data_IF_293301830761
#
_entry.id   IF_293301830761
#
_cell.length_a   1.000
_cell.length_b   1.000
_cell.length_c   1.000
_cell.angle_alpha   90.00
_cell.angle_beta   90.00
_cell.angle_gamma   90.00
#
_symmetry.space_group_name_H-M   'P 1'
#
loop_
_entity.id
_entity.type
_entity.pdbx_description
1 polymer ?
#
# COMPACT_ATOMS: atom_id res chain seq x y z
N UNK A 1 -4.66 8.95 15.23
CA UNK A 1 -5.70 7.90 14.57
C UNK A 1 -5.39 6.77 15.26
N UNK A 2 -6.23 6.31 16.09
CA UNK A 2 -5.95 5.41 16.98
C UNK A 2 -7.41 4.37 16.41
N UNK A 3 -6.72 3.33 16.00
CA UNK A 3 -7.23 2.08 15.68
C UNK A 3 -7.17 0.96 16.58
N UNK A 4 -8.32 0.52 17.58
CA UNK A 4 -7.91 0.00 18.46
C UNK A 4 -8.69 -1.77 18.46
N UNK A 5 -7.97 -2.16 18.33
CA UNK A 5 -7.99 -3.88 17.70
C UNK A 5 -9.17 -4.85 18.79
N UNK A 6 -9.70 -5.39 18.42
CA UNK A 6 -11.65 -6.68 18.72
C UNK A 6 -10.95 -7.31 19.55
N UNK A 7 -12.01 -7.09 20.58
CA UNK A 7 -11.98 -8.28 21.88
C UNK A 7 -13.00 -9.14 21.20
N UNK A 8 -12.92 -10.67 21.27
CA UNK A 8 -13.43 -11.73 20.92
C UNK A 8 -14.32 -12.40 21.99
N UNK A 9 -15.26 -12.35 22.13
CA UNK A 9 -16.24 -12.58 23.65
C UNK A 9 -17.28 -13.90 22.99
N UNK A 10 -16.86 -14.80 24.04
CA UNK A 10 -18.53 -16.07 24.03
C UNK A 10 -19.12 -15.19 24.57
N UNK A 11 -20.52 -15.60 24.44
CA UNK A 11 -21.49 -14.69 25.10
C UNK A 11 -22.29 -15.32 26.00
N UNK A 12 -22.53 -14.70 26.83
CA UNK A 12 -24.37 -14.42 27.29
C UNK A 12 -24.08 -13.18 28.37
N UNK A 13 -23.70 -12.16 27.76
CA UNK A 13 -23.74 -10.53 28.96
C UNK A 13 -24.29 -9.48 28.27
N UNK A 14 -24.76 -8.91 29.03
CA UNK A 14 -25.44 -6.99 28.99
C UNK A 14 -24.07 -6.01 28.69
N UNK A 15 -24.13 -5.01 28.16
CA UNK A 15 -23.38 -3.75 27.94
C UNK A 15 -23.71 -3.17 28.96
N UNK A 16 -22.82 -2.58 29.89
CA UNK A 16 -22.92 -1.06 30.80
C UNK A 16 -22.06 -0.58 30.76
N UNK A 17 -22.70 0.62 30.45
CA UNK A 17 -22.02 2.06 30.64
C UNK A 17 -21.50 2.66 31.79
N UNK A 18 -19.99 3.15 31.85
CA UNK A 18 -19.40 3.37 33.23
C UNK A 18 -18.87 4.72 33.25
N UNK A 19 -19.81 5.72 32.75
CA UNK A 19 -19.55 7.22 32.74
C UNK A 19 -20.82 7.91 33.71
N UNK A 20 -20.18 8.88 34.60
CA UNK A 20 -21.07 9.50 35.25
C UNK A 20 -22.79 9.56 35.95
N UNK A 21 -22.65 8.42 36.75
CA UNK A 21 -23.94 8.27 37.02
C UNK A 21 -25.02 7.87 36.05
N UNK A 22 -24.95 7.87 34.85
CA UNK A 22 -26.36 7.58 33.99
C UNK A 22 -25.96 6.58 33.38
N UNK A 23 -26.50 5.33 33.85
CA UNK A 23 -26.64 3.79 33.26
C UNK A 23 -27.25 3.77 32.41
N UNK A 24 -27.21 4.24 31.01
CA UNK A 24 -27.59 3.70 29.40
C UNK A 24 -27.72 1.81 29.29
N UNK A 25 -28.61 1.74 29.58
CA UNK A 25 -29.16 0.43 29.37
C UNK A 25 -29.80 0.33 27.91
N UNK A 26 -28.73 0.16 26.91
CA UNK A 26 -29.70 0.10 25.42
C UNK A 26 -30.40 -1.11 25.43
N UNK A 27 -31.97 -0.40 25.28
CA UNK A 27 -32.69 -1.77 25.04
C UNK A 27 -32.75 -1.97 23.65
N UNK A 28 -32.77 -3.28 23.41
CA UNK A 28 -32.35 -4.08 22.54
C UNK A 28 -31.28 -4.08 21.24
N UNK A 29 -30.01 -4.31 21.29
CA UNK A 29 -28.77 -4.32 20.67
C UNK A 29 -28.82 -3.78 19.19
N UNK A 30 -30.07 -4.76 18.29
CA UNK A 30 -29.73 -4.67 16.90
C UNK A 30 -31.19 -3.56 16.28
N UNK A 31 -31.36 -2.16 16.62
CA UNK A 31 -32.65 -1.60 15.86
C UNK A 31 -32.39 -0.69 14.77
N UNK A 32 -30.88 -0.69 14.17
CA UNK A 32 -30.38 0.35 12.90
C UNK A 32 -29.40 -1.15 12.43
N UNK A 33 -30.27 -1.45 11.28
CA UNK A 33 -28.89 -1.57 10.13
C UNK A 33 -28.31 -0.51 9.46
N UNK A 34 -27.11 -0.75 10.02
CA UNK A 34 -25.45 -0.04 9.10
C UNK A 34 -25.29 -1.04 8.04
N UNK A 35 -25.13 -0.56 6.87
CA UNK A 35 -24.79 -1.78 6.16
C UNK A 35 -23.45 -2.22 5.84
N UNK A 36 -22.61 -1.32 6.34
CA UNK A 36 -21.30 -1.45 5.93
C UNK A 36 -20.31 -0.98 7.13
N UNK A 37 -19.60 -1.92 7.68
CA UNK A 37 -18.62 -1.84 8.40
C UNK A 37 -17.37 -1.83 7.04
N UNK A 38 -16.65 -0.17 7.68
CA UNK A 38 -15.67 0.13 7.56
C UNK A 38 -14.34 -1.17 7.27
N UNK A 39 -13.76 -0.84 6.12
CA UNK A 39 -12.67 -1.94 5.79
C UNK A 39 -11.62 -1.88 7.45
N UNK A 40 -10.99 -2.57 7.54
CA UNK A 40 -10.52 -4.08 7.16
C UNK A 40 -11.44 -5.23 8.14
N UNK A 41 -12.78 -4.43 8.14
CA UNK A 41 -13.72 -5.81 9.10
C UNK A 41 -14.64 -5.96 8.13
N UNK A 42 -14.86 -5.40 6.86
CA UNK A 42 -15.63 -5.93 5.90
C UNK A 42 -16.00 -7.92 5.68
N UNK A 43 -14.79 -8.39 5.75
CA UNK A 43 -15.01 -9.95 5.61
C UNK A 43 -15.71 -10.48 7.27
N UNK A 44 -16.07 -9.75 7.96
CA UNK A 44 -16.40 -9.93 9.60
C UNK A 44 -18.17 -10.75 9.04
N UNK A 45 -18.65 -11.32 9.71
CA UNK A 45 -19.76 -11.67 8.96
C UNK A 45 -21.33 -10.81 9.57
N UNK A 46 -22.82 -10.53 8.75
CA UNK A 46 -23.28 -9.72 8.71
C UNK A 46 -24.64 -9.33 9.59
N UNK A 47 -24.27 -9.56 11.80
CA UNK A 47 -24.97 -9.52 12.02
C UNK A 47 -24.52 -8.14 12.76
N UNK A 48 -24.38 -6.70 12.10
CA UNK A 48 -24.42 -5.52 12.85
C UNK A 48 -25.30 -5.19 13.76
N UNK A 49 -25.00 -4.91 15.39
CA UNK A 49 -25.63 -4.21 16.39
C UNK A 49 -24.96 -2.85 16.85
N UNK A 50 -25.91 -1.91 16.13
CA UNK A 50 -25.39 -0.54 16.36
C UNK A 50 -24.19 0.24 16.36
N UNK A 51 -23.80 1.61 16.43
CA UNK A 51 -22.98 2.27 16.38
C UNK A 51 -23.70 3.38 17.86
N UNK A 52 -22.72 3.64 18.54
CA UNK A 52 -22.51 4.63 19.42
C UNK A 52 -21.53 5.55 19.20
N UNK A 53 -22.05 7.18 18.32
CA UNK A 53 -20.88 8.17 18.46
C UNK A 53 -21.70 8.52 19.55
N UNK A 54 -20.02 9.00 20.48
CA UNK A 54 -20.29 9.89 21.87
C UNK A 54 -18.96 10.67 21.77
N UNK A 55 -19.10 11.71 21.61
CA UNK A 55 -18.17 12.82 21.97
C UNK A 55 -16.90 12.55 20.54
N UNK A 56 -17.24 11.94 19.47
CA UNK A 56 -15.61 11.95 18.72
C UNK A 56 -15.10 10.50 18.64
N UNK A 57 -15.44 9.80 19.99
CA UNK A 57 -15.10 8.07 19.60
C UNK A 57 -16.80 7.45 18.93
N UNK A 58 -16.71 6.27 18.43
CA UNK A 58 -17.23 5.68 17.52
C UNK A 58 -17.18 3.94 18.74
N UNK A 59 -18.01 3.16 18.77
CA UNK A 59 -18.29 2.15 19.54
C UNK A 59 -18.98 1.46 18.35
N UNK A 60 -18.44 0.34 17.90
CA UNK A 60 -18.98 -0.79 16.89
C UNK A 60 -18.80 -2.52 17.28
N UNK A 61 -19.98 -2.92 17.27
CA UNK A 61 -19.93 -4.06 17.57
C UNK A 61 -20.66 -5.22 16.92
N UNK A 62 -20.22 -6.46 16.49
CA UNK A 62 -20.42 -7.78 15.59
C UNK A 62 -20.88 -9.10 16.66
N UNK A 63 -21.63 -10.24 16.43
CA UNK A 63 -21.61 -11.17 16.86
C UNK A 63 -21.89 -11.91 15.75
N UNK A 64 -21.18 -12.96 15.56
CA UNK A 64 -21.11 -14.11 14.40
C UNK A 64 -22.05 -15.47 15.05
N UNK A 65 -22.08 -15.84 14.15
CA UNK A 65 -22.88 -17.19 14.10
C UNK A 65 -22.38 -17.83 15.06
N UNK A 66 -20.88 -17.89 15.47
CA UNK A 66 -20.99 -19.00 16.48
C UNK A 66 -20.54 -17.84 18.16
N UNK A 67 -21.61 -16.92 18.43
CA UNK A 67 -21.52 -16.48 19.29
C UNK A 67 -20.37 -15.53 20.04
N UNK A 68 -19.33 -15.28 18.84
CA UNK A 68 -18.32 -14.50 19.40
C UNK A 68 -18.53 -13.02 19.32
N UNK A 69 -18.91 -12.19 19.79
CA UNK A 69 -19.17 -10.94 20.20
C UNK A 69 -17.69 -9.78 19.70
N UNK A 70 -17.54 -9.44 18.64
CA UNK A 70 -16.38 -8.28 18.14
C UNK A 70 -16.65 -6.85 18.33
N UNK A 71 -15.95 -6.30 19.13
CA UNK A 71 -16.20 -5.28 19.91
C UNK A 71 -14.60 -4.44 18.52
N UNK A 72 -14.97 -3.04 17.89
CA UNK A 72 -14.36 -2.01 17.40
C UNK A 72 -14.77 -0.87 17.85
N UNK A 73 -13.56 -0.15 18.17
CA UNK A 73 -13.24 1.29 19.19
C UNK A 73 -12.43 2.05 18.27
N UNK A 74 -12.80 3.28 18.04
CA UNK A 74 -12.01 4.15 16.96
C UNK A 74 -12.55 5.45 17.97
N UNK A 75 -11.46 6.53 18.09
CA UNK A 75 -11.09 7.68 18.37
C UNK A 75 -10.56 8.61 17.58
N UNK A 76 -11.37 9.73 17.50
CA UNK A 76 -10.90 10.97 16.52
C UNK A 76 -9.68 11.63 17.22
N UNK A 77 -9.62 11.23 18.85
CA UNK A 77 -8.53 12.89 19.54
C UNK A 77 -7.38 11.74 19.64
N UNK A 78 -6.14 12.78 19.23
CA UNK A 78 -4.84 11.61 19.43
C UNK A 78 -4.58 12.23 20.75
N UNK A 79 -4.86 12.98 21.77
CA UNK A 79 -4.74 13.23 23.47
C UNK A 79 -5.48 11.92 24.08
N UNK A 80 -6.09 11.38 23.54
CA UNK A 80 -7.16 10.22 24.80
C UNK A 80 -6.91 8.87 24.87
N UNK A 81 -6.97 8.90 25.81
CA UNK A 81 -7.44 6.93 26.15
C UNK A 81 -8.55 6.79 25.96
N UNK A 82 -8.53 5.25 25.54
CA UNK A 82 -9.61 4.47 25.62
C UNK A 82 -9.55 3.23 25.88
N UNK A 83 -10.47 2.77 27.21
CA UNK A 83 -10.80 1.93 27.73
C UNK A 83 -11.79 0.57 27.83
N UNK A 84 -11.70 -0.72 27.65
CA UNK A 84 -12.59 -1.61 27.59
C UNK A 84 -12.55 -2.61 28.54
N UNK A 85 -13.47 -2.80 29.63
CA UNK A 85 -13.50 -3.92 30.52
C UNK A 85 -14.41 -4.73 30.03
N UNK A 86 -14.30 -6.17 30.53
CA UNK A 86 -14.70 -7.42 30.07
C UNK A 86 -15.29 -8.40 31.18
N UNK A 87 -16.30 -8.58 31.74
CA UNK A 87 -16.27 -9.23 32.90
C UNK A 87 -17.48 -10.42 32.71
N UNK A 88 -16.90 -11.44 33.53
CA UNK A 88 -17.75 -13.07 33.48
C UNK A 88 -18.99 -12.81 34.01
N UNK A 89 -19.16 -11.97 34.96
CA UNK A 89 -20.54 -11.92 36.37
C UNK A 89 -20.75 -10.78 36.16
N UNK A 90 -20.19 -10.08 35.22
CA UNK A 90 -21.06 -8.32 35.36
C UNK A 90 -20.55 -7.56 36.14
N UNK A 91 -19.69 -8.34 36.94
CA UNK A 91 -19.10 -7.37 38.37
C UNK A 91 -17.57 -6.58 37.39
N UNK A 92 -17.67 -5.72 38.17
CA UNK A 92 -15.73 -4.65 37.91
C UNK A 92 -14.93 -5.35 38.54
N UNK A 93 -15.24 -6.06 39.50
CA UNK A 93 -14.02 -6.41 40.06
C UNK A 93 -14.03 -8.37 39.68
N UNK A 94 -12.73 -8.62 39.77
CA UNK A 94 -12.32 -10.17 38.77
C UNK A 94 -12.39 -10.20 37.41
N UNK A 95 -12.74 -8.75 36.85
CA UNK A 95 -13.00 -8.20 35.21
C UNK A 95 -11.71 -8.13 34.71
N UNK A 96 -11.26 -8.19 33.51
CA UNK A 96 -10.30 -7.85 33.04
C UNK A 96 -10.90 -6.99 31.51
N UNK A 97 -9.61 -5.58 31.50
CA UNK A 97 -9.42 -4.56 31.11
C UNK A 97 -8.78 -4.19 30.11
N UNK A 98 -8.79 -3.60 29.20
CA UNK A 98 -7.71 -3.20 28.22
C UNK A 98 -7.85 -1.60 27.90
N UNK A 99 -6.67 -1.10 27.96
CA UNK A 99 -6.36 0.52 27.76
C UNK A 99 -5.99 0.87 26.43
N UNK A 100 -6.27 1.59 25.89
CA UNK A 100 -5.07 2.22 24.44
C UNK A 100 -4.90 3.64 24.62
N UNK A 101 -3.57 4.34 24.28
CA UNK A 101 -3.74 5.26 24.35
C UNK A 101 -2.71 5.36 23.77
N UNK A 102 -1.91 6.80 23.18
CA UNK A 102 -0.95 7.64 22.02
C UNK A 102 -0.25 8.03 23.06
N UNK A 103 0.91 7.78 22.59
CA UNK A 103 1.71 7.70 23.00
C UNK A 103 2.53 9.17 22.90
N UNK A 104 3.65 9.99 23.35
CA UNK A 104 4.15 11.27 23.41
C UNK A 104 4.50 11.78 22.36
N UNK A 105 4.69 10.73 21.34
CA UNK A 105 5.00 11.14 19.92
C UNK A 105 4.28 10.80 19.36
N UNK A 106 2.76 11.03 19.18
CA UNK A 106 2.18 11.25 18.75
C UNK A 106 2.11 10.48 17.68
N UNK A 107 2.50 9.28 17.61
CA UNK A 107 2.64 8.47 16.19
C UNK A 107 2.58 7.00 16.76
N UNK A 108 2.80 6.74 18.10
CA UNK A 108 2.59 5.11 18.28
C UNK A 108 1.46 5.05 19.38
N UNK A 109 0.94 4.16 19.40
CA UNK A 109 -0.38 3.60 20.21
C UNK A 109 0.33 2.51 20.95
N UNK A 110 -0.23 2.69 22.23
CA UNK A 110 0.42 1.49 22.95
C UNK A 110 -1.11 0.99 23.56
N UNK A 111 -1.33 -0.30 23.39
CA UNK A 111 -2.11 -0.69 24.47
C UNK A 111 -2.07 -1.59 25.47
N UNK A 112 -2.53 -1.59 26.62
CA UNK A 112 -2.34 -2.59 27.71
C UNK A 112 -3.14 -3.26 28.05
N UNK A 113 -3.49 -4.67 28.84
CA UNK A 113 -4.28 -5.21 29.61
C UNK A 113 -3.92 -4.75 30.99
N UNK A 114 -5.47 -4.75 32.05
CA UNK A 114 -5.10 -4.95 32.76
C UNK A 114 -6.18 -5.93 34.06
N UNK A 115 -5.95 -6.69 34.94
CA UNK A 115 -6.91 -7.52 35.71
C UNK A 115 -7.14 -6.81 36.90
N UNK A 116 -8.37 -5.91 37.29
CA UNK A 116 -9.69 -5.33 38.09
C UNK A 116 -9.60 -6.35 38.84
N UNK A 117 -8.47 -6.50 40.41
CA UNK A 117 -8.85 -6.75 41.56
C UNK A 117 -9.91 -5.94 42.61
N UNK A 118 -10.25 -5.19 42.64
CA UNK A 118 -10.85 -3.74 43.77
C UNK A 118 -11.13 -2.67 42.73
N UNK A 119 -12.03 -2.12 43.90
CA UNK A 119 -12.47 -1.08 43.44
C UNK A 119 -11.93 0.58 43.44
N UNK A 120 -11.02 0.69 44.90
CA UNK A 120 -10.61 1.85 45.41
C UNK A 120 -9.32 1.64 45.30
N UNK A 121 -8.44 1.42 45.59
CA UNK A 121 -7.13 1.64 45.19
C UNK A 121 -6.50 1.15 43.49
N UNK A 122 -5.26 2.08 43.85
CA UNK A 122 -4.55 2.00 42.26
C UNK A 122 -4.00 0.72 41.72
N UNK A 123 -3.12 0.16 43.05
CA UNK A 123 -2.67 -1.05 42.88
C UNK A 123 -3.46 -2.46 42.64
N UNK A 124 -4.90 -1.90 43.05
CA UNK A 124 -6.12 -3.12 42.79
C UNK A 124 -6.02 -3.60 41.16
N UNK A 125 -5.47 -2.28 40.52
CA UNK A 125 -5.59 -2.51 38.64
C UNK A 125 -4.23 -3.05 38.83
N UNK A 126 -3.85 -4.82 37.89
CA UNK A 126 -2.52 -5.47 38.02
C UNK A 126 -2.45 -4.64 36.22
N UNK A 127 -1.81 -4.41 35.80
CA UNK A 127 -1.14 -4.49 34.88
C UNK A 127 -0.01 -5.48 34.17
N UNK A 128 -0.86 -5.99 32.74
CA UNK A 128 -0.15 -7.36 31.68
C UNK A 128 -0.82 -8.30 32.40
N UNK A 129 -2.29 -8.30 32.92
CA UNK A 129 -2.72 -9.34 33.27
C UNK A 129 -4.59 -9.57 32.85
N UNK A 130 -4.78 -10.68 32.71
CA UNK A 130 -6.01 -10.64 32.28
C UNK A 130 -6.25 -11.56 31.32
N UNK A 131 -7.81 -11.86 31.17
CA UNK A 131 -7.96 -13.14 29.91
C UNK A 131 -8.27 -13.31 28.36
N UNK A 132 -7.88 -11.63 27.93
CA UNK A 132 -8.28 -10.78 26.92
C UNK A 132 -7.14 -11.19 25.71
N UNK A 133 -7.28 -11.63 24.83
CA UNK A 133 -6.35 -11.91 23.43
C UNK A 133 -6.10 -10.87 23.00
N UNK A 134 -4.94 -9.95 23.17
CA UNK A 134 -4.87 -8.79 22.41
C UNK A 134 -3.82 -8.61 21.10
N UNK A 135 -4.71 -8.92 20.12
CA UNK A 135 -4.03 -9.15 18.84
C UNK A 135 -3.41 -7.68 18.13
N UNK A 136 -2.06 -7.00 17.42
CA UNK A 136 -1.99 -5.84 17.14
C UNK A 136 -1.83 -6.03 15.59
N UNK A 137 -2.44 -5.33 14.82
CA UNK A 137 -2.20 -5.07 13.40
C UNK A 137 -1.43 -3.53 12.97
N UNK A 138 -0.02 -3.50 13.05
CA UNK A 138 0.82 -2.43 13.03
C UNK A 138 0.47 -1.84 11.56
N UNK A 139 -0.20 -0.48 11.28
CA UNK A 139 -0.48 -0.13 10.03
C UNK A 139 0.51 0.31 9.72
N UNK A 140 1.75 1.10 10.36
CA UNK A 140 2.84 1.77 9.68
C UNK A 140 3.99 0.55 9.02
N UNK A 141 4.12 -0.81 9.50
CA UNK A 141 4.51 -2.61 8.94
C UNK A 141 4.00 -2.19 8.07
N UNK A 142 2.45 -2.42 8.02
CA UNK A 142 1.91 -2.29 6.56
C UNK A 142 2.29 -0.85 5.26
N UNK A 143 2.22 0.27 5.94
CA UNK A 143 2.74 0.69 5.33
C UNK A 143 4.19 1.15 4.75
N UNK A 144 4.54 0.95 5.69
CA UNK A 144 6.68 0.58 5.21
C UNK A 144 6.77 -0.07 4.06
N UNK A 145 6.34 -1.60 4.65
CA UNK A 145 6.07 -2.74 3.45
C UNK A 145 5.61 -1.98 2.07
N UNK A 146 4.16 -1.35 2.27
CA UNK A 146 3.98 -1.47 0.90
C UNK A 146 4.74 0.04 0.16
N UNK A 147 5.46 0.47 0.44
CA UNK A 147 6.04 1.55 0.30
C UNK A 147 7.44 1.15 -0.34
N UNK A 148 8.36 0.50 0.36
CA UNK A 148 9.67 -0.41 -0.16
C UNK A 148 9.36 -1.40 -1.14
N UNK A 149 7.83 -1.96 -1.10
CA UNK A 149 7.65 -3.04 -2.62
C UNK A 149 7.29 -2.43 -3.46
N UNK A 150 6.92 -1.07 -3.77
CA UNK A 150 6.29 0.01 -4.49
C UNK A 150 7.37 0.35 -4.86
N UNK A 151 8.36 1.32 -4.11
CA UNK A 151 9.99 1.70 -4.54
C UNK A 151 10.74 0.79 -5.68
N UNK A 152 10.84 -0.72 -4.94
CA UNK A 152 12.03 -1.33 -5.69
C UNK A 152 11.23 -1.66 -7.01
N UNK A 153 10.58 -2.36 -6.78
CA UNK A 153 9.63 -2.81 -7.83
C UNK A 153 9.58 -1.88 -9.27
N UNK A 154 8.64 -1.15 -9.04
CA UNK A 154 8.57 0.01 -10.01
C UNK A 154 8.60 1.06 -10.45
N UNK A 155 10.10 1.37 -9.04
CA UNK A 155 10.35 3.15 -9.03
C UNK A 155 11.96 2.35 -9.70
N UNK A 156 12.67 1.51 -8.98
CA UNK A 156 13.69 0.94 -9.85
C UNK A 156 13.61 -0.09 -10.98
N UNK A 157 13.07 -1.18 -10.08
CA UNK A 157 13.37 -2.98 -11.44
C UNK A 157 12.69 -2.34 -13.08
N UNK A 158 11.47 -1.60 -13.07
CA UNK A 158 11.00 -1.56 -14.23
C UNK A 158 11.89 -0.72 -15.20
N UNK A 159 11.94 0.38 -14.48
CA UNK A 159 12.89 1.86 -15.15
C UNK A 159 14.10 1.06 -15.56
N UNK A 160 14.69 0.31 -14.87
CA UNK A 160 16.22 -0.56 -15.07
C UNK A 160 15.74 -1.71 -16.52
N UNK A 161 14.75 -2.57 -16.29
CA UNK A 161 14.32 -3.16 -17.05
C UNK A 161 13.84 -2.52 -18.58
N UNK A 162 13.89 -1.47 -18.42
CA UNK A 162 12.74 -0.49 -19.75
C UNK A 162 14.35 -0.18 -20.54
N UNK A 163 15.22 0.49 -19.55
CA UNK A 163 16.97 0.97 -19.96
C UNK A 163 17.57 0.14 -20.31
N UNK A 164 17.70 -1.05 -20.03
CA UNK A 164 18.40 -2.39 -21.46
C UNK A 164 17.38 -2.97 -22.31
N UNK A 165 15.97 -2.48 -22.66
CA UNK A 165 15.85 -2.52 -24.13
C UNK A 165 16.00 -1.55 -24.89
N UNK A 166 16.94 -0.54 -24.17
CA UNK A 166 17.19 0.73 -25.01
C UNK A 166 18.77 0.90 -25.18
N UNK A 167 19.58 -0.09 -24.75
CA UNK A 167 20.94 0.25 -24.49
C UNK A 167 21.33 -0.83 -25.15
N UNK A 168 21.04 -2.49 -24.69
CA UNK A 168 21.59 -3.51 -24.98
C UNK A 168 20.73 -3.83 -26.34
N UNK A 169 20.00 -3.44 -27.22
CA UNK A 169 19.57 -3.64 -28.07
C UNK A 169 20.51 -4.14 -29.65
N UNK A 170 21.53 -3.84 -29.59
CA UNK A 170 22.54 -4.97 -30.58
C UNK A 170 22.22 -6.21 -29.92
N UNK A 171 22.64 -6.39 -28.96
CA UNK A 171 22.86 -7.68 -28.17
C UNK A 171 21.85 -8.86 -28.27
N UNK A 172 21.28 -9.16 -29.65
CA UNK A 172 20.25 -10.46 -29.73
C UNK A 172 20.89 -11.82 -29.65
N UNK A 173 20.32 -12.43 -28.43
CA UNK A 173 18.62 -12.75 -28.33
C UNK A 173 18.74 -11.94 -26.50
N UNK A 174 20.32 -11.52 -26.12
CA UNK A 174 20.23 -11.07 -24.82
C UNK A 174 19.70 -9.85 -24.47
N UNK A 175 19.56 -8.85 -24.90
CA UNK A 175 18.59 -7.60 -24.29
C UNK A 175 17.19 -8.24 -24.30
N UNK A 176 16.50 -9.23 -25.21
CA UNK A 176 15.06 -9.45 -24.86
C UNK A 176 14.39 -10.37 -24.02
N UNK A 177 15.57 -11.37 -23.56
CA UNK A 177 15.67 -11.98 -22.19
C UNK A 177 15.72 -11.23 -20.86
N UNK A 178 17.13 -10.24 -20.86
CA UNK A 178 16.90 -9.59 -19.82
C UNK A 178 16.10 -8.07 -19.71
N UNK A 179 15.80 -7.93 -20.60
CA UNK A 179 14.57 -7.09 -20.44
C UNK A 179 13.23 -7.74 -20.06
N UNK A 180 12.68 -8.89 -20.76
CA UNK A 180 11.93 -9.58 -20.05
C UNK A 180 11.70 -10.01 -18.46
N UNK A 181 12.72 -10.61 -18.29
CA UNK A 181 13.13 -11.12 -17.11
C UNK A 181 12.72 -10.41 -15.83
N UNK A 182 14.16 -9.51 -16.31
CA UNK A 182 13.71 -7.99 -15.16
C UNK A 182 12.32 -7.32 -14.93
N UNK A 183 11.81 -6.90 -15.77
CA UNK A 183 10.09 -6.82 -16.07
C UNK A 183 9.42 -7.48 -15.52
N UNK A 184 9.23 -8.83 -15.53
CA UNK A 184 8.53 -9.52 -14.80
C UNK A 184 8.78 -9.83 -13.31
N UNK A 185 9.80 -9.86 -12.96
CA UNK A 185 10.41 -9.45 -11.22
C UNK A 185 9.90 -8.32 -10.56
N UNK A 186 10.07 -6.97 -11.34
CA UNK A 186 9.40 -5.76 -11.38
C UNK A 186 8.22 -6.20 -11.20
N UNK A 187 7.27 -6.12 -12.04
CA UNK A 187 6.04 -6.60 -11.57
C UNK A 187 5.29 -7.21 -10.76
N UNK A 188 5.64 -8.65 -10.33
CA UNK A 188 5.26 -9.28 -9.23
C UNK A 188 6.06 -8.55 -8.13
N UNK A 189 7.05 -8.00 -7.57
CA UNK A 189 7.14 -7.00 -6.72
C UNK A 189 6.20 -5.88 -6.23
N UNK A 190 5.60 -5.45 -7.65
CA UNK A 190 5.08 -4.27 -7.68
C UNK A 190 3.85 -4.73 -7.12
N UNK A 191 3.24 -5.81 -7.74
CA UNK A 191 1.95 -6.37 -7.60
C UNK A 191 1.96 -6.62 -5.69
N UNK A 192 2.47 -7.21 -5.37
CA UNK A 192 2.80 -7.44 -4.12
C UNK A 192 2.64 -6.26 -3.34
N UNK A 193 3.14 -5.10 -3.61
CA UNK A 193 3.13 -3.42 -3.19
C UNK A 193 1.66 -3.17 -3.13
N UNK A 194 1.27 -3.56 -4.15
CA UNK A 194 -0.57 -3.36 -4.56
C UNK A 194 -1.27 -4.12 -3.33
N UNK A 195 -0.76 -5.77 -3.70
CA UNK A 195 -2.04 -5.72 -2.35
C UNK A 195 -1.63 -5.59 -1.35
N UNK A 196 -0.49 -5.23 -0.53
CA UNK A 196 -0.19 -4.73 0.69
C UNK A 196 -0.97 -3.29 0.67
N UNK A 197 -0.99 -2.23 -0.18
CA UNK A 197 -1.49 -1.10 -0.29
C UNK A 197 -3.01 -1.20 -0.13
N UNK A 198 -3.30 -2.48 -0.63
CA UNK A 198 -5.11 -2.95 -0.22
C UNK A 198 -5.36 -2.80 1.07
N UNK A 199 -4.80 -3.92 1.74
CA UNK A 199 -4.98 -4.09 3.07
C UNK A 199 -4.12 -3.09 4.19
N UNK A 200 -3.67 -2.28 3.37
CA UNK A 200 -2.84 -0.75 4.12
C UNK A 200 -4.36 -0.07 4.33
N UNK A 201 -5.14 0.20 3.34
CA UNK A 201 -6.64 0.91 3.00
C UNK A 201 -7.77 0.05 3.51
N UNK A 202 -8.08 -0.91 3.77
CA UNK A 202 -8.73 -1.95 4.47
C UNK A 202 -8.09 -0.87 5.81
N UNK A 203 -6.87 -1.09 6.23
CA UNK A 203 -6.68 -1.35 7.83
C UNK A 203 -7.10 0.18 8.34
N UNK A 204 -6.63 1.30 7.31
CA UNK A 204 -6.54 2.88 8.14
C UNK A 204 -7.98 3.68 7.36
N UNK A 205 -8.34 3.17 5.82
CA UNK A 205 -9.46 4.15 5.55
C UNK A 205 -8.70 5.47 5.07
N UNK A 206 -7.94 5.87 5.22
CA UNK A 206 -7.14 6.94 4.84
C UNK A 206 -8.12 7.42 3.75
N UNK A 207 -8.33 9.12 3.37
CA UNK A 207 -8.87 9.38 1.98
C UNK A 207 -7.36 9.97 1.55
N UNK A 208 -7.17 8.87 0.27
CA UNK A 208 -5.95 9.27 -0.44
C UNK A 208 -6.45 9.02 -1.79
N UNK A 209 -7.52 9.21 -2.05
CA UNK A 209 -7.93 9.00 -3.50
C UNK A 209 -6.95 8.92 -4.97
N UNK A 210 -6.20 9.86 -4.88
CA UNK A 210 -5.71 10.43 -6.28
C UNK A 210 -4.21 9.56 -6.25
N UNK A 211 -3.84 9.40 -5.44
CA UNK A 211 -2.62 7.95 -4.77
C UNK A 211 -3.04 6.41 -5.38
N UNK A 212 -4.39 6.19 -4.74
CA UNK A 212 -4.64 4.86 -4.91
C UNK A 212 -5.29 4.92 -6.45
N UNK A 213 -5.81 5.98 -7.01
CA UNK A 213 -6.55 5.37 -8.46
C UNK A 213 -5.53 5.69 -9.14
N UNK A 214 -4.35 6.34 -9.45
CA UNK A 214 -3.17 6.60 -10.09
C UNK A 214 -2.24 4.90 -9.96
N UNK A 215 -2.72 4.47 -8.88
CA UNK A 215 -2.11 3.05 -8.42
C UNK A 215 -2.54 2.20 -9.38
N UNK A 216 -4.03 2.19 -9.23
CA UNK A 216 -4.75 1.13 -10.12
C UNK A 216 -4.38 1.43 -11.76
N UNK A 217 -4.49 2.49 -12.07
CA UNK A 217 -3.96 2.62 -13.55
C UNK A 217 -2.75 1.99 -13.52
N UNK A 218 -1.79 2.41 -13.20
CA UNK A 218 -0.36 1.98 -13.32
C UNK A 218 -0.52 0.43 -13.46
N UNK A 219 -1.42 -0.50 -12.35
CA UNK A 219 -1.57 -1.50 -12.70
C UNK A 219 -1.90 -2.45 -13.54
N UNK A 220 -3.37 -1.65 -14.12
CA UNK A 220 -4.00 -1.68 -15.19
C UNK A 220 -3.11 -2.08 -16.40
N UNK A 221 -2.08 -0.59 -16.45
CA UNK A 221 -1.43 -0.25 -17.97
C UNK A 221 -0.11 -1.39 -17.94
N UNK A 222 0.34 -1.91 -16.29
CA UNK A 222 1.23 -2.88 -16.37
C UNK A 222 0.63 -4.40 -16.97
N UNK A 223 -0.38 -4.86 -16.87
CA UNK A 223 -1.26 -5.70 -16.85
C UNK A 223 -1.22 -5.70 -18.89
N UNK A 224 -1.35 -4.68 -19.10
CA UNK A 224 -1.31 -4.62 -20.43
C UNK A 224 -0.44 -5.09 -21.26
N UNK A 225 0.81 -4.45 -20.76
CA UNK A 225 1.89 -4.67 -21.02
C UNK A 225 2.16 -5.92 -21.04
N UNK A 226 1.56 -6.54 -20.13
CA UNK A 226 2.11 -8.74 -20.30
C UNK A 226 1.60 -8.96 -21.25
N UNK A 227 -0.02 -8.62 -21.66
CA UNK A 227 -0.57 -9.20 -22.79
C UNK A 227 -0.15 -8.71 -23.93
N UNK A 228 0.71 -7.49 -24.12
CA UNK A 228 1.27 -6.78 -25.04
C UNK A 228 2.57 -8.07 -26.02
N UNK A 229 3.33 -8.21 -24.26
CA UNK A 229 4.21 -9.25 -24.25
C UNK A 229 4.02 -10.87 -24.94
N UNK A 230 2.46 -11.12 -24.65
CA UNK A 230 2.30 -12.53 -24.88
C UNK A 230 1.70 -12.04 -26.25
N UNK A 231 0.64 -10.95 -26.99
CA UNK A 231 0.34 -10.91 -28.32
C UNK A 231 1.43 -10.40 -29.07
N UNK A 232 2.46 -10.65 -29.00
CA UNK A 232 4.11 -10.12 -29.58
C UNK A 232 4.14 -10.60 -31.05
N UNK A 233 3.58 -10.07 -32.33
CA UNK A 233 3.68 -9.91 -33.71
C UNK A 233 4.66 -10.57 -34.31
N UNK A 234 5.34 -11.65 -35.36
CA UNK A 234 6.46 -11.81 -35.88
C UNK A 234 7.06 -10.93 -36.30
N UNK A 235 8.15 -10.75 -36.36
CA UNK A 235 9.06 -9.31 -37.20
C UNK A 235 8.65 -9.26 -38.80
N UNK A 236 7.90 -10.49 -39.74
CA UNK A 236 7.26 -9.93 -40.70
C UNK A 236 6.44 -9.40 -40.91
N UNK A 237 5.40 -9.25 -39.87
CA UNK A 237 4.43 -8.84 -39.62
C UNK A 237 4.36 -7.55 -39.57
N UNK A 238 3.05 -6.93 -41.08
CA UNK A 238 3.26 -5.27 -40.57
C UNK A 238 2.65 -4.63 -39.75
N UNK A 239 2.30 -5.59 -38.43
CA UNK A 239 1.19 -5.11 -37.36
C UNK A 239 2.73 -4.73 -36.41
N UNK A 240 3.22 -5.33 -36.60
CA UNK A 240 4.78 -5.41 -35.69
C UNK A 240 4.96 -3.88 -35.20
N UNK A 241 4.77 -3.37 -36.53
CA UNK A 241 4.77 -1.59 -36.71
C UNK A 241 4.76 -0.81 -35.47
N UNK A 242 2.99 -0.98 -35.37
CA UNK A 242 2.04 -0.34 -34.35
C UNK A 242 2.21 -1.19 -32.93
N UNK A 243 2.67 -2.55 -33.24
CA UNK A 243 2.93 -3.13 -31.87
C UNK A 243 3.92 -2.34 -31.13
N UNK A 244 4.89 -2.34 -31.78
CA UNK A 244 6.39 -1.43 -31.49
C UNK A 244 6.13 -0.20 -30.80
N UNK A 245 5.25 0.40 -31.73
CA UNK A 245 4.65 2.38 -31.40
C UNK A 245 4.01 2.29 -30.31
N UNK A 246 2.91 1.28 -29.77
CA UNK A 246 1.92 1.20 -28.65
C UNK A 246 2.85 0.73 -27.71
N UNK A 247 3.68 -0.88 -27.45
CA UNK A 247 4.52 -1.17 -26.48
C UNK A 247 5.03 0.05 -25.71
N UNK A 248 6.07 0.37 -26.66
CA UNK A 248 7.03 1.43 -26.07
C UNK A 248 6.20 2.69 -25.36
N UNK A 249 4.97 3.21 -25.88
CA UNK A 249 4.88 4.52 -25.72
C UNK A 249 3.46 3.99 -24.10
N UNK A 250 3.10 3.21 -23.93
CA UNK A 250 2.33 2.46 -22.97
C UNK A 250 3.01 2.23 -22.04
N UNK A 251 4.36 1.53 -22.19
CA UNK A 251 5.67 1.14 -21.09
C UNK A 251 5.98 2.68 -20.66
N UNK A 252 6.18 3.46 -21.24
CA UNK A 252 6.52 5.05 -20.94
C UNK A 252 5.52 5.35 -20.41
N UNK A 253 4.70 5.57 -20.43
CA UNK A 253 3.71 5.72 -19.47
C UNK A 253 3.62 5.26 -18.55
N UNK A 254 3.40 4.25 -18.26
CA UNK A 254 3.93 3.29 -16.94
C UNK A 254 4.93 3.73 -15.54
N UNK A 255 6.40 3.95 -16.44
CA UNK A 255 7.35 4.31 -16.02
C UNK A 255 7.22 5.69 -14.94
N UNK A 256 6.14 6.82 -16.02
CA UNK A 256 6.18 7.98 -15.33
C UNK A 256 5.20 8.21 -14.36
N UNK A 257 4.00 7.49 -14.42
CA UNK A 257 2.80 7.45 -13.64
C UNK A 257 3.31 6.49 -12.53
N UNK A 258 4.19 5.59 -12.64
CA UNK A 258 4.17 5.02 -10.93
C UNK A 258 5.59 5.78 -10.73
N UNK A 259 6.27 6.33 -11.31
CA UNK A 259 7.27 7.44 -10.35
C UNK A 259 6.37 8.91 -9.40
N UNK A 260 5.68 9.12 -10.77
CA UNK A 260 4.61 10.37 -10.09
C UNK A 260 3.79 10.05 -8.63
N UNK A 261 3.09 8.73 -8.76
CA UNK A 261 2.46 7.97 -7.77
C UNK A 261 3.44 7.89 -6.75
N UNK A 262 4.27 7.56 -7.04
CA UNK A 262 5.55 6.91 -5.96
C UNK A 262 6.05 8.58 -4.75
N UNK A 263 5.82 9.47 -5.99
CA UNK A 263 6.19 10.48 -5.23
C UNK A 263 5.05 11.47 -4.51
N UNK A 264 3.74 11.21 -4.70
CA UNK A 264 2.58 11.27 -4.28
C UNK A 264 2.23 10.74 -2.63
N UNK A 265 2.90 9.00 -2.82
CA UNK A 265 2.91 8.19 -2.05
C UNK A 265 3.67 8.86 -0.69
N UNK A 266 5.20 9.35 -0.90
CA UNK A 266 6.20 9.34 -0.20
C UNK A 266 5.60 11.10 0.37
N UNK A 267 5.59 11.83 -0.26
CA UNK A 267 5.70 13.26 -0.09
C UNK A 267 4.17 13.34 1.09
N UNK A 268 2.65 13.55 0.10
CA UNK A 268 1.32 13.27 0.69
C UNK A 268 1.30 12.71 1.96
N UNK A 269 1.34 11.10 1.64
CA UNK A 269 1.36 9.97 3.02
C UNK A 269 2.35 10.22 3.77
N UNK A 270 2.96 11.25 3.93
CA UNK A 270 4.18 11.93 4.92
C UNK A 270 5.17 10.38 5.36
N UNK A 271 5.53 10.23 4.48
CA UNK A 271 6.69 9.23 4.26
C UNK A 271 8.00 9.81 5.26
N UNK A 272 9.01 8.97 5.73
CA UNK A 272 9.85 8.87 6.63
C UNK A 272 11.22 9.93 5.72
N UNK A 273 11.35 10.97 6.21
CA UNK A 273 12.50 11.44 5.80
C UNK A 273 13.75 10.79 5.02
N UNK A 274 13.98 9.64 5.59
CA UNK A 274 15.24 8.80 5.09
C UNK A 274 14.37 8.42 3.46
N UNK A 275 13.31 7.80 3.72
CA UNK A 275 13.06 7.25 2.66
C UNK A 275 12.53 8.29 1.11
N UNK A 276 12.63 9.96 1.96
CA UNK A 276 12.21 10.61 0.51
C UNK A 276 13.40 11.04 0.49
N UNK A 277 14.64 11.17 0.94
CA UNK A 277 15.62 11.36 0.69
C UNK A 277 16.50 10.31 -0.52
N UNK A 278 16.34 9.23 0.12
CA UNK A 278 16.75 7.85 -0.81
C UNK A 278 15.99 7.61 -1.85
N UNK A 279 14.77 7.99 -2.23
CA UNK A 279 14.08 8.27 -3.54
C UNK A 279 14.42 9.52 -4.53
N UNK A 280 14.61 10.50 -3.42
CA UNK A 280 15.14 11.46 -4.47
C UNK A 280 16.29 10.91 -5.04
N UNK A 281 17.55 10.93 -4.18
CA UNK A 281 18.55 10.57 -4.58
C UNK A 281 18.68 9.17 -5.98
N UNK A 282 18.28 8.61 -5.36
CA UNK A 282 18.23 7.25 -6.35
C UNK A 282 17.45 7.98 -7.88
N UNK A 283 16.32 8.69 -8.03
CA UNK A 283 15.59 9.07 -9.13
C UNK A 283 16.77 10.22 -9.99
N UNK A 284 17.29 11.13 -8.42
CA UNK A 284 18.26 12.09 -9.20
C UNK A 284 19.29 11.30 -10.18
N UNK A 285 19.99 10.18 -9.28
CA UNK A 285 21.23 9.26 -10.12
C UNK A 285 20.81 8.49 -11.18
N UNK A 286 19.69 8.07 -11.34
CA UNK A 286 18.52 7.76 -12.74
C UNK A 286 19.36 8.26 -13.55
N UNK A 287 18.07 9.47 -13.40
CA UNK A 287 17.88 10.30 -14.58
C UNK A 287 19.19 10.80 -15.27
N UNK A 288 20.29 11.15 -14.33
CA UNK A 288 21.64 11.50 -14.50
C UNK A 288 22.49 9.93 -15.65
N UNK A 289 22.07 8.88 -14.83
CA UNK A 289 22.80 7.49 -15.67
C UNK A 289 22.28 7.68 -17.09
N UNK A 290 20.52 7.96 -17.43
CA UNK A 290 19.97 7.88 -18.82
C UNK A 290 20.57 8.84 -19.47
N UNK A 291 20.85 9.93 -19.26
CA UNK A 291 21.67 10.82 -19.64
C UNK A 291 23.18 11.07 -20.19
N UNK A 292 23.74 10.25 -19.19
CA UNK A 292 24.98 9.78 -19.91
C UNK A 292 24.63 8.60 -20.86
N UNK A 293 24.37 7.82 -20.77
CA UNK A 293 23.99 6.60 -21.62
C UNK A 293 23.35 6.98 -23.27
N UNK A 294 22.19 7.85 -22.74
CA UNK A 294 21.82 8.12 -24.20
C UNK A 294 22.71 9.51 -25.40
N UNK A 295 23.45 10.03 -24.27
CA UNK A 295 24.66 10.56 -24.82
C UNK A 295 25.39 9.86 -25.41
N UNK A 296 25.92 8.96 -24.98
CA UNK A 296 27.26 8.09 -25.22
C UNK A 296 26.15 7.46 -26.64
N UNK A 297 25.02 6.56 -26.76
CA UNK A 297 24.79 5.94 -27.92
C UNK A 297 24.58 7.10 -29.06
N UNK A 298 24.40 8.11 -28.83
CA UNK A 298 24.30 9.23 -29.95
C UNK A 298 25.18 9.71 -30.77
N UNK A 299 26.78 9.57 -29.55
CA UNK A 299 27.68 10.03 -30.12
C UNK A 299 28.30 8.44 -30.92
N UNK A 300 27.95 7.26 -30.25
CA UNK A 300 28.59 6.07 -31.42
C UNK A 300 27.58 6.25 -32.47
N UNK A 301 26.48 6.42 -32.76
CA UNK A 301 25.60 6.61 -34.14
C UNK A 301 26.49 7.81 -34.82
N UNK A 302 26.78 8.84 -34.20
CA UNK A 302 27.35 9.25 -35.28
C UNK A 302 28.56 9.37 -35.65
N UNK A 303 29.17 8.79 -34.77
CA UNK A 303 30.81 7.99 -35.27
C UNK A 303 30.16 6.87 -36.65
N UNK A 304 29.59 6.10 -36.25
CA UNK A 304 29.48 5.19 -37.46
C UNK A 304 29.01 5.59 -38.85
N UNK A 305 28.19 6.60 -38.39
CA UNK A 305 27.46 7.21 -39.70
C UNK A 305 28.68 8.01 -40.76
N UNK A 306 29.64 8.66 -39.52
CA UNK A 306 31.06 9.56 -40.47
C UNK A 306 31.65 8.49 -40.67
N UNK A 307 32.20 7.05 -40.53
CA UNK A 307 33.05 6.17 -41.11
C UNK A 307 32.07 5.81 -42.31
N UNK A 308 30.70 5.13 -42.09
CA UNK A 308 30.61 5.49 -43.24
C UNK A 308 30.43 6.01 -44.92
N UNK A 309 30.31 7.13 -44.63
CA UNK A 309 30.41 7.79 -45.24
C UNK A 309 31.73 8.83 -45.84
N UNK A 310 32.75 8.33 -44.76
CA UNK A 310 34.31 8.11 -45.11
C UNK A 310 34.84 7.06 -46.35
N UNK A 311 34.21 6.08 -46.44
CA UNK A 311 34.80 4.87 -46.76
C UNK A 311 33.71 4.41 -48.26
N UNK A 312 32.76 5.25 -48.55
CA UNK A 312 32.20 5.22 -49.95
C UNK A 312 33.26 6.10 -50.95
N UNK A 313 33.60 5.12 -52.01
CA UNK A 313 34.36 5.87 -53.01
C UNK A 313 33.88 6.84 -53.88
N UNK A 314 34.60 7.82 -54.64
CA UNK A 314 33.65 8.95 -55.29
C UNK A 314 33.33 8.48 -56.12
N UNK A 315 31.49 9.09 -56.46
CA UNK A 315 30.51 8.66 -57.61
C UNK A 315 31.25 9.41 -58.43
N UNK A 316 32.32 8.35 -59.23
CA UNK A 316 32.75 8.58 -60.92
C UNK A 316 31.78 9.19 -61.67
N UNK A 317 31.74 10.31 -62.04
CA UNK A 317 30.35 11.02 -62.73
C UNK A 317 30.93 10.63 -64.17
N UNK A 318 29.94 9.41 -64.58
CA UNK A 318 30.23 9.26 -66.47
C UNK A 318 29.59 10.45 -66.98
N UNK A 319 29.96 11.02 -68.29
CA UNK A 319 29.45 12.22 -68.82
C UNK A 319 28.77 11.52 -69.60
N UNK A 320 27.53 12.22 -69.90
CA UNK A 320 26.66 11.58 -70.97
C UNK A 320 27.26 11.26 -72.65
N UNK A 321 27.18 10.09 -73.04
CA UNK A 321 27.13 9.95 -74.46
C UNK A 321 26.79 10.78 -75.33
N UNK A 322 27.56 11.83 -76.05
CA UNK A 322 27.18 12.67 -77.11
C UNK A 322 26.52 11.47 -78.06
#
# INVERSE_FOLDING_TARGET
>A
MITMMILLLEPNKRLVNAGRNDIVVLPNFCTTRLNVLQPPYHDIPKSICSSLDWHGYRISFFQDNNAVLTVVLSGMNENSWVGVGVSKDGMMVGSSAVVGWMNRDGRSGTVKQYYLKGRRRNDESIPDKGVIRIGFVDSRKVKMTHGILTIIGWGIIIPFGASMARYLREYEPLWYYLHSSVQFIGFFVGLSGVAVGRTLYELVHADFNSHRSIGYIVLALSVLQICQFIMRPSRTSKVRKYWNKSHRWVGRSVVVLALVNIFIGLFYGNGGKPFKIFFLCAFSTFVLSQIILEIRLLLQRKRAALTTTADEPPLFQVPPRT
#
